data_IF_428333407538
#
_entry.id   IF_428333407538
#
_cell.length_a   1.000
_cell.length_b   1.000
_cell.length_c   1.000
_cell.angle_alpha   90.00
_cell.angle_beta   90.00
_cell.angle_gamma   90.00
#
_symmetry.space_group_name_H-M   'P 1'
#
loop_
_entity.id
_entity.type
_entity.pdbx_description
1 polymer ?
#
# COMPACT_ATOMS: atom_id res chain seq x y z
N UNK A 1 -6.33 -13.35 29.04
CA UNK A 1 -7.01 -14.01 28.05
C UNK A 1 -6.44 -13.13 26.25
N UNK A 2 -5.04 -13.46 25.69
CA UNK A 2 -4.93 -13.41 24.43
C UNK A 2 -5.98 -13.42 23.02
N UNK A 3 -6.43 -12.31 22.88
CA UNK A 3 -7.56 -12.38 22.11
C UNK A 3 -6.56 -12.90 20.38
N UNK A 4 -6.80 -14.12 20.00
CA UNK A 4 -6.48 -15.11 18.66
C UNK A 4 -7.65 -14.87 17.75
N UNK A 5 -7.31 -13.67 16.90
CA UNK A 5 -7.70 -14.00 15.52
C UNK A 5 -7.52 -14.80 14.35
N UNK A 6 -8.13 -15.74 14.01
CA UNK A 6 -7.82 -16.38 13.60
C UNK A 6 -8.34 -16.13 11.48
N UNK A 7 -7.48 -16.15 11.14
CA UNK A 7 -8.00 -16.08 9.61
C UNK A 7 -7.36 -17.54 9.11
N UNK A 8 -8.49 -17.69 8.21
CA UNK A 8 -8.55 -19.00 7.77
C UNK A 8 -7.93 -18.70 5.77
N UNK A 9 -7.36 -19.35 5.46
CA UNK A 9 -6.54 -19.69 4.37
C UNK A 9 -6.53 -20.83 3.33
N UNK A 10 -6.57 -20.96 2.64
CA UNK A 10 -5.50 -21.91 1.36
C UNK A 10 -4.16 -21.40 1.62
N UNK A 11 -2.78 -22.13 1.91
CA UNK A 11 -1.79 -21.48 1.88
C UNK A 11 -1.69 -21.97 -0.17
N UNK A 12 -1.29 -21.08 -0.41
CA UNK A 12 -0.52 -21.12 -1.88
C UNK A 12 0.95 -21.29 -1.77
N UNK A 13 1.55 -22.75 -1.95
CA UNK A 13 3.07 -22.75 -2.41
C UNK A 13 4.16 -21.69 -2.73
N UNK A 14 4.77 -21.21 -1.84
CA UNK A 14 5.87 -20.61 -2.17
C UNK A 14 6.65 -20.72 -3.52
N UNK A 15 6.31 -19.55 -4.37
CA UNK A 15 6.40 -18.71 -5.42
C UNK A 15 7.46 -17.93 -5.46
N UNK A 16 8.73 -18.13 -5.02
CA UNK A 16 9.50 -17.51 -4.97
C UNK A 16 10.34 -17.21 -6.61
N UNK A 17 9.50 -17.45 -8.21
CA UNK A 17 10.02 -17.46 -9.30
C UNK A 17 8.78 -17.40 -10.35
N UNK A 18 7.78 -16.80 -10.04
CA UNK A 18 6.83 -16.91 -11.13
C UNK A 18 6.90 -15.14 -11.76
N UNK A 19 7.30 -15.41 -12.79
CA UNK A 19 7.40 -14.25 -13.62
C UNK A 19 6.06 -13.67 -14.05
N UNK A 20 5.53 -12.58 -13.40
CA UNK A 20 4.46 -12.15 -14.51
C UNK A 20 4.60 -11.34 -15.67
N UNK A 21 4.07 -12.03 -16.84
CA UNK A 21 4.45 -11.11 -17.84
C UNK A 21 3.30 -10.20 -17.90
N UNK A 22 4.37 -8.66 -18.39
CA UNK A 22 3.24 -7.78 -18.64
C UNK A 22 3.45 -8.23 -20.15
N UNK A 23 2.30 -7.03 -20.67
CA UNK A 23 2.45 -6.89 -22.08
C UNK A 23 3.47 -6.15 -22.55
N UNK A 24 3.67 -6.44 -24.02
CA UNK A 24 5.26 -6.58 -24.59
C UNK A 24 5.37 -4.39 -24.64
N UNK A 25 6.46 -4.36 -24.35
CA UNK A 25 7.02 -2.96 -24.72
C UNK A 25 8.53 -3.24 -24.78
N UNK A 26 8.68 -2.37 -25.94
CA UNK A 26 10.62 -2.28 -26.25
C UNK A 26 11.08 -1.94 -25.43
N UNK A 27 12.52 -2.99 -25.56
CA UNK A 27 13.35 -3.42 -24.45
C UNK A 27 14.28 -2.20 -24.19
N UNK A 28 14.14 -2.15 -22.83
CA UNK A 28 15.43 -1.84 -21.81
C UNK A 28 15.61 -3.32 -20.75
N UNK A 29 17.05 -2.88 -20.39
CA UNK A 29 17.97 -4.40 -20.16
C UNK A 29 17.66 -4.75 -18.45
N UNK A 30 17.47 -6.15 -18.70
CA UNK A 30 17.38 -7.00 -17.38
C UNK A 30 18.42 -6.88 -16.03
N UNK A 31 18.31 -6.56 -15.14
CA UNK A 31 19.34 -7.34 -14.28
C UNK A 31 18.69 -7.94 -12.95
N UNK A 32 18.56 -8.58 -12.11
CA UNK A 32 18.02 -9.56 -11.03
C UNK A 32 18.91 -9.03 -10.18
N UNK A 33 17.49 -8.71 -9.11
CA UNK A 33 18.02 -8.39 -7.78
C UNK A 33 17.15 -9.47 -7.20
N UNK A 34 18.08 -9.81 -6.32
CA UNK A 34 17.37 -10.91 -4.61
C UNK A 34 17.01 -10.05 -3.89
N UNK A 35 15.04 -9.97 -3.63
CA UNK A 35 14.54 -9.64 -2.31
C UNK A 35 15.09 -10.17 -1.14
N UNK A 36 15.30 -9.05 0.03
CA UNK A 36 15.36 -9.34 1.13
C UNK A 36 14.29 -8.45 1.84
N UNK A 37 13.79 -9.51 2.57
CA UNK A 37 12.37 -9.23 3.31
C UNK A 37 13.24 -8.30 4.55
N UNK A 38 12.17 -7.36 5.41
CA UNK A 38 12.27 -6.72 6.04
C UNK A 38 11.31 -5.51 6.37
N UNK A 39 10.03 -5.63 7.35
CA UNK A 39 9.66 -5.23 9.11
C UNK A 39 8.63 -5.57 9.06
N UNK A 40 8.37 -5.88 10.19
CA UNK A 40 7.30 -5.77 10.96
C UNK A 40 6.47 -4.79 11.81
N UNK A 41 5.18 -4.35 11.99
CA UNK A 41 4.67 -3.33 13.12
C UNK A 41 4.62 -3.74 14.04
N UNK A 42 4.56 -2.85 14.43
CA UNK A 42 4.51 -2.07 16.35
C UNK A 42 3.11 -3.38 16.93
N UNK A 43 3.16 -3.42 17.92
CA UNK A 43 2.13 -4.81 18.86
C UNK A 43 1.33 -3.99 19.22
N UNK A 44 0.08 -4.73 18.73
CA UNK A 44 -1.23 -5.16 19.27
C UNK A 44 -0.90 -6.73 19.05
N UNK A 45 -0.78 -7.82 20.02
CA UNK A 45 -0.75 -9.02 20.38
C UNK A 45 -1.58 -9.80 19.94
N UNK A 46 -2.81 -9.57 18.68
CA UNK A 46 -3.33 -10.29 17.91
C UNK A 46 -2.59 -11.68 17.17
N UNK A 47 -2.03 -12.70 17.26
CA UNK A 47 -1.29 -13.85 16.73
C UNK A 47 -2.31 -14.17 15.66
N UNK A 48 -2.51 -13.83 14.46
CA UNK A 48 -2.90 -14.63 13.49
C UNK A 48 -2.25 -15.65 13.07
N UNK A 49 -3.08 -16.70 13.61
CA UNK A 49 -2.88 -18.29 13.33
C UNK A 49 -3.09 -18.85 12.02
N UNK A 50 -2.13 -18.75 10.80
CA UNK A 50 -2.68 -19.19 9.53
C UNK A 50 -2.57 -20.83 9.86
N UNK A 51 -3.81 -20.87 9.14
CA UNK A 51 -4.34 -23.12 9.49
C UNK A 51 -3.79 -23.59 8.31
N UNK A 52 -2.89 -24.16 8.12
CA UNK A 52 -2.93 -25.25 6.93
C UNK A 52 -3.79 -26.24 6.72
N UNK A 53 -4.80 -26.51 6.20
CA UNK A 53 -6.15 -27.50 5.86
C UNK A 53 -5.09 -28.71 5.18
N UNK A 54 -3.87 -28.17 4.32
CA UNK A 54 -3.29 -29.79 3.97
C UNK A 54 -3.38 -29.64 2.40
N UNK A 55 -3.74 -30.74 1.67
CA UNK A 55 -4.64 -31.28 0.77
C UNK A 55 -6.16 -31.22 0.72
N UNK A 56 -6.49 -31.18 1.99
CA UNK A 56 -8.06 -31.23 2.47
C UNK A 56 -8.68 -30.50 1.56
N UNK A 57 -9.73 -30.66 0.40
CA UNK A 57 -11.07 -29.96 0.21
C UNK A 57 -11.63 -29.84 1.07
N UNK A 58 -11.94 -29.92 2.38
CA UNK A 58 -13.34 -29.94 2.71
C UNK A 58 -12.70 -29.56 4.65
N UNK A 59 -13.01 -28.69 4.94
CA UNK A 59 -12.44 -27.98 6.76
C UNK A 59 -13.37 -28.18 7.29
N UNK A 60 -13.77 -28.57 8.78
CA UNK A 60 -15.25 -28.20 9.66
C UNK A 60 -14.24 -27.41 10.93
N UNK A 61 -14.66 -25.86 11.20
CA UNK A 61 -14.50 -25.19 12.04
C UNK A 61 -15.28 -25.02 12.96
N UNK A 62 -14.76 -25.78 14.39
CA UNK A 62 -14.91 -25.26 15.23
C UNK A 62 -15.16 -24.11 16.42
N UNK A 63 -16.13 -23.15 16.82
CA UNK A 63 -15.17 -22.20 17.43
C UNK A 63 -16.53 -21.61 18.72
N UNK A 64 -15.90 -20.76 19.25
CA UNK A 64 -16.11 -20.18 20.69
C UNK A 64 -17.65 -19.68 20.20
N UNK A 65 -17.71 -19.09 19.19
CA UNK A 65 -19.05 -18.53 18.27
C UNK A 65 -18.90 -18.58 16.59
N UNK A 66 -19.59 -18.63 16.01
CA UNK A 66 -20.17 -18.03 14.69
C UNK A 66 -20.81 -17.26 14.24
N UNK A 67 -20.53 -16.39 13.59
CA UNK A 67 -21.32 -15.33 12.83
C UNK A 67 -21.88 -15.42 11.79
N UNK A 68 -22.51 -16.15 11.62
CA UNK A 68 -23.24 -16.28 10.34
C UNK A 68 -23.84 -15.44 9.14
N UNK A 69 -24.47 -14.40 10.35
CA UNK A 69 -25.20 -13.15 9.37
C UNK A 69 -26.11 -13.97 8.43
N UNK A 70 -26.75 -15.05 8.53
CA UNK A 70 -28.14 -15.50 8.20
C UNK A 70 -29.52 -15.28 8.37
N UNK A 71 -29.51 -14.81 9.90
CA UNK A 71 -30.77 -15.03 10.82
C UNK A 71 -31.63 -15.60 11.25
N UNK A 72 -30.81 -16.97 10.69
CA UNK A 72 -31.23 -18.10 11.51
C UNK A 72 -30.66 -19.04 11.99
N UNK A 73 -29.06 -18.84 11.87
CA UNK A 73 -28.12 -19.34 13.00
C UNK A 73 -27.80 -18.55 14.02
N UNK A 74 -28.69 -17.91 15.55
CA UNK A 74 -27.79 -17.40 15.96
C UNK A 74 -26.99 -18.07 16.80
N UNK A 75 -26.88 -19.32 17.13
CA UNK A 75 -26.20 -20.08 18.12
C UNK A 75 -24.85 -21.02 17.55
N UNK A 76 -24.86 -20.64 16.24
CA UNK A 76 -23.73 -21.54 15.57
C UNK A 76 -22.47 -21.61 16.26
N UNK A 77 -21.73 -22.67 16.40
CA UNK A 77 -20.37 -22.96 16.96
C UNK A 77 -19.72 -23.63 15.86
N UNK A 78 -20.22 -24.19 15.06
CA UNK A 78 -19.14 -24.74 13.58
C UNK A 78 -19.46 -24.17 12.47
N UNK A 79 -18.46 -24.70 11.68
CA UNK A 79 -18.98 -24.32 9.86
C UNK A 79 -18.14 -25.57 9.38
N UNK A 80 -19.41 -25.64 8.43
CA UNK A 80 -18.29 -26.49 7.22
C UNK A 80 -18.04 -26.21 6.18
N UNK A 81 -16.70 -25.84 5.10
CA UNK A 81 -16.26 -25.46 4.20
C UNK A 81 -15.96 -26.79 3.23
N UNK A 82 -16.36 -26.71 2.11
CA UNK A 82 -16.41 -28.05 1.15
C UNK A 82 -15.76 -26.79 -0.22
N UNK A 83 -14.68 -27.55 -0.92
CA UNK A 83 -14.39 -26.51 -2.32
C UNK A 83 -14.56 -25.27 -1.99
N UNK A 84 -13.82 -24.55 -1.16
CA UNK A 84 -13.72 -23.38 -1.05
C UNK A 84 -15.27 -22.57 -0.65
N UNK A 85 -16.54 -23.34 -0.61
CA UNK A 85 -17.77 -23.28 0.01
C UNK A 85 -18.63 -23.38 1.09
N UNK A 86 -18.74 -22.30 1.88
CA UNK A 86 -19.96 -22.87 3.30
C UNK A 86 -20.81 -23.48 3.07
N UNK A 87 -20.91 -24.98 3.08
CA UNK A 87 -22.06 -25.57 2.61
C UNK A 87 -23.15 -26.42 4.24
N UNK A 88 -22.51 -25.69 5.43
CA UNK A 88 -23.61 -25.86 6.75
C UNK A 88 -22.94 -25.07 7.88
N UNK A 89 -23.60 -24.69 8.35
CA UNK A 89 -23.66 -23.42 10.06
C UNK A 89 -24.36 -24.06 11.00
N UNK A 90 -23.94 -24.05 12.19
CA UNK A 90 -24.68 -24.60 12.99
C UNK A 90 -24.14 -25.05 14.29
N UNK A 91 -24.73 -25.88 15.03
CA UNK A 91 -24.09 -26.11 16.04
C UNK A 91 -22.94 -27.41 15.94
N UNK A 92 -21.98 -27.44 16.55
CA UNK A 92 -20.86 -28.20 16.46
C UNK A 92 -21.51 -29.82 16.47
N UNK A 93 -22.19 -30.49 17.43
CA UNK A 93 -22.59 -32.41 17.34
C UNK A 93 -23.36 -31.94 15.82
N UNK A 94 -24.01 -31.21 15.40
CA UNK A 94 -24.41 -31.40 14.05
C UNK A 94 -24.21 -31.71 12.50
N UNK A 95 -22.96 -30.57 12.87
CA UNK A 95 -21.98 -30.36 11.79
C UNK A 95 -20.80 -31.56 11.32
N UNK A 96 -20.17 -32.62 12.66
CA UNK A 96 -19.67 -32.91 12.90
C UNK A 96 -19.86 -34.49 12.11
N UNK A 97 -20.90 -34.69 11.73
CA UNK A 97 -22.11 -35.96 11.31
C UNK A 97 -21.80 -35.69 10.03
N UNK A 98 -21.69 -34.56 9.38
CA UNK A 98 -21.85 -33.98 8.06
C UNK A 98 -20.47 -33.75 7.42
N UNK A 99 -19.69 -33.92 8.22
CA UNK A 99 -17.93 -33.84 7.55
C UNK A 99 -17.38 -35.19 6.91
N UNK A 100 -17.28 -34.88 5.34
CA UNK A 100 -16.80 -35.73 4.99
C UNK A 100 -15.65 -36.83 5.05
N UNK A 101 -15.58 -37.47 5.09
CA UNK A 101 -14.08 -38.73 4.89
C UNK A 101 -12.86 -37.43 4.63
N UNK A 102 -12.10 -37.70 5.18
CA UNK A 102 -10.55 -36.89 5.27
C UNK A 102 -10.89 -35.43 5.34
N UNK A 103 -12.09 -34.64 5.79
CA UNK A 103 -12.05 -32.91 5.99
C UNK A 103 -11.02 -33.19 7.43
N UNK A 104 -10.37 -32.19 7.21
CA UNK A 104 -9.51 -31.11 7.98
C UNK A 104 -10.11 -30.49 8.90
N UNK A 105 -10.02 -30.49 10.05
CA UNK A 105 -10.95 -29.97 11.42
C UNK A 105 -9.78 -29.11 12.28
N UNK A 106 -10.33 -28.08 12.94
CA UNK A 106 -9.74 -26.42 13.63
C UNK A 106 -11.22 -25.95 14.40
N UNK A 107 -10.52 -26.35 15.75
CA UNK A 107 -10.89 -26.45 16.75
C UNK A 107 -10.23 -24.91 17.64
N UNK A 108 -11.16 -23.66 17.45
CA UNK A 108 -11.09 -22.29 18.20
C UNK A 108 -11.79 -21.85 19.50
N UNK A 109 -11.97 -22.84 20.44
CA UNK A 109 -13.40 -23.13 21.16
C UNK A 109 -13.21 -21.09 22.07
N UNK A 110 -12.13 -20.46 22.29
CA UNK A 110 -11.95 -19.18 22.56
C UNK A 110 -12.26 -17.94 21.40
N UNK A 111 -12.73 -18.27 19.97
CA UNK A 111 -12.41 -17.98 18.89
C UNK A 111 -13.75 -17.40 18.52
N UNK A 112 -14.14 -16.12 18.24
CA UNK A 112 -15.12 -15.52 16.88
C UNK A 112 -14.87 -15.70 15.43
N UNK A 113 -15.47 -16.84 14.98
CA UNK A 113 -15.34 -16.92 13.64
C UNK A 113 -16.59 -15.91 13.12
N UNK A 114 -16.04 -15.14 12.42
CA UNK A 114 -16.93 -13.93 11.33
C UNK A 114 -16.78 -13.94 9.52
N UNK A 115 -17.57 -13.58 9.14
CA UNK A 115 -17.07 -13.25 7.65
C UNK A 115 -16.01 -12.27 7.49
N UNK A 116 -14.97 -12.41 6.62
CA UNK A 116 -14.03 -11.87 6.09
C UNK A 116 -14.51 -10.27 5.29
N UNK A 117 -14.28 -9.66 6.05
CA UNK A 117 -13.98 -8.09 5.72
C UNK A 117 -14.08 -7.89 4.42
N UNK A 118 -14.82 -6.77 3.54
CA UNK A 118 -15.17 -6.42 2.22
C UNK A 118 -14.95 -4.93 2.53
N UNK A 119 -14.00 -4.64 1.97
CA UNK A 119 -13.72 -3.09 1.54
C UNK A 119 -13.98 -2.63 0.50
N UNK A 120 -15.05 -1.51 0.06
CA UNK A 120 -15.52 -1.44 -1.03
C UNK A 120 -15.23 -0.12 -1.55
N UNK A 121 -14.32 0.72 -0.79
CA UNK A 121 -13.57 1.68 -1.10
C UNK A 121 -12.05 1.48 -1.27
N UNK A 122 -11.22 0.77 -1.63
CA UNK A 122 -9.92 0.57 -1.45
C UNK A 122 -9.27 1.41 -2.48
N UNK A 123 -7.61 1.21 -2.74
CA UNK A 123 -6.50 2.21 -3.39
C UNK A 123 -5.50 0.71 -3.54
N UNK A 124 -5.72 -0.42 -3.40
CA UNK A 124 -4.92 -1.57 -3.45
C UNK A 124 -3.47 -1.70 -4.17
N UNK A 125 -3.65 -1.38 -5.62
CA UNK A 125 -2.84 -1.65 -6.22
C UNK A 125 -2.29 -0.07 -6.37
N UNK A 126 -2.79 1.31 -6.64
CA UNK A 126 -2.75 3.00 -6.65
C UNK A 126 -1.53 2.94 -5.90
N UNK A 127 -1.88 2.77 -3.91
CA UNK A 127 -0.80 2.67 -2.63
C UNK A 127 0.01 1.71 -2.51
N UNK A 128 -0.09 -0.03 -3.45
CA UNK A 128 0.84 -0.40 -3.20
C UNK A 128 1.94 -0.43 -4.05
N UNK A 129 1.16 -0.14 -5.33
CA UNK A 129 2.79 0.48 -6.45
C UNK A 129 3.28 2.13 -5.65
N UNK A 130 2.76 3.10 -5.47
CA UNK A 130 3.12 4.29 -5.19
C UNK A 130 4.10 4.19 -3.61
N UNK A 131 3.93 3.12 -2.96
CA UNK A 131 4.25 3.31 -1.47
C UNK A 131 5.83 2.21 -1.04
N UNK A 132 5.34 1.85 -2.07
CA UNK A 132 6.78 0.13 -2.34
C UNK A 132 8.40 0.63 -2.63
N UNK A 133 8.36 1.54 -3.22
CA UNK A 133 9.62 2.23 -3.34
C UNK A 133 10.33 3.12 -2.41
N UNK A 134 9.10 3.59 -1.59
CA UNK A 134 9.72 4.31 -0.52
C UNK A 134 10.31 4.21 0.24
N UNK A 135 11.28 4.99 0.68
CA UNK A 135 11.79 5.36 1.98
C UNK A 135 11.09 5.27 3.45
N UNK A 136 10.32 4.84 3.87
CA UNK A 136 9.51 4.63 5.10
C UNK A 136 10.16 5.72 6.34
N UNK A 137 9.69 6.52 6.59
CA UNK A 137 9.67 7.78 7.47
C UNK A 137 8.72 8.01 8.96
N UNK A 138 7.43 6.96 8.36
CA UNK A 138 5.78 7.03 9.41
C UNK A 138 6.71 7.36 10.90
N UNK A 139 7.31 6.47 11.49
CA UNK A 139 8.27 6.26 12.61
C UNK A 139 9.27 6.98 13.10
N UNK A 140 9.89 7.72 11.87
CA UNK A 140 11.20 8.59 12.43
C UNK A 140 11.57 9.92 13.62
N UNK A 141 12.19 9.73 14.39
CA UNK A 141 12.36 10.31 15.36
C UNK A 141 12.79 11.97 15.69
N UNK A 142 13.69 11.59 14.13
CA UNK A 142 14.99 12.86 14.31
C UNK A 142 15.59 12.96 12.88
N UNK A 143 15.79 13.97 12.57
CA UNK A 143 16.65 14.41 11.38
C UNK A 143 17.69 13.24 11.08
N UNK A 144 18.55 12.94 12.06
CA UNK A 144 19.52 11.95 12.08
C UNK A 144 19.18 10.35 11.52
N UNK A 145 18.11 10.04 12.12
CA UNK A 145 17.29 8.63 11.99
C UNK A 145 16.73 9.28 10.23
N UNK A 146 16.09 10.64 9.87
CA UNK A 146 15.95 10.35 8.61
C UNK A 146 16.60 10.26 7.63
N UNK A 147 18.35 11.09 7.81
CA UNK A 147 19.47 11.00 7.29
C UNK A 147 19.97 9.61 6.62
N UNK A 148 19.94 8.86 7.89
CA UNK A 148 20.36 7.62 7.94
C UNK A 148 19.47 6.51 6.81
N UNK A 149 18.07 6.45 7.28
CA UNK A 149 17.24 5.60 6.47
C UNK A 149 17.90 5.96 4.55
N UNK A 150 17.57 7.49 4.56
CA UNK A 150 17.38 7.93 2.91
C UNK A 150 18.79 7.37 2.45
N UNK A 151 20.28 7.79 3.55
CA UNK A 151 21.24 7.10 3.17
C UNK A 151 21.24 5.82 2.82
N UNK A 152 21.29 4.84 3.78
CA UNK A 152 20.80 3.47 3.58
C UNK A 152 20.38 3.42 2.07
N UNK A 153 19.41 3.92 1.44
CA UNK A 153 18.58 3.60 0.34
C UNK A 153 19.36 4.15 -0.72
N UNK A 154 20.09 5.65 -0.76
CA UNK A 154 21.16 5.73 -1.57
C UNK A 154 22.21 4.85 -2.03
N UNK A 155 22.38 4.11 -1.29
CA UNK A 155 23.23 2.91 -1.03
C UNK A 155 23.31 1.69 -2.16
N UNK A 156 22.10 1.64 -2.50
CA UNK A 156 21.44 0.85 -2.77
C UNK A 156 20.81 1.52 -4.46
N UNK A 157 20.56 2.81 -4.03
CA UNK A 157 20.15 3.07 -5.98
C UNK A 157 20.95 3.48 -6.71
N UNK A 158 21.26 3.19 -8.43
CA UNK A 158 22.00 3.78 -8.90
C UNK A 158 22.13 5.13 -8.39
N UNK A 159 23.17 5.63 -8.95
CA UNK A 159 23.54 7.48 -9.21
C UNK A 159 22.17 8.40 -9.60
N UNK A 160 21.94 9.63 -9.90
CA UNK A 160 20.95 9.91 -10.15
C UNK A 160 19.40 9.47 -10.31
N UNK A 161 19.24 8.64 -9.87
CA UNK A 161 17.56 7.96 -9.95
C UNK A 161 17.27 8.97 -8.37
N UNK A 162 15.64 9.24 -8.70
CA UNK A 162 15.14 9.95 -7.01
C UNK A 162 14.58 8.84 -6.08
N UNK A 163 14.90 9.34 -5.11
CA UNK A 163 14.73 8.77 -3.76
C UNK A 163 13.39 9.32 -3.41
N UNK A 164 12.39 8.53 -3.07
CA UNK A 164 11.41 9.26 -2.77
C UNK A 164 11.07 8.13 -1.14
N UNK A 165 10.83 9.12 -0.05
CA UNK A 165 10.06 9.01 1.19
C UNK A 165 9.14 9.32 1.34
N UNK A 166 8.59 8.53 2.32
CA UNK A 166 6.84 8.85 2.83
C UNK A 166 6.91 9.94 3.94
N UNK A 167 5.40 10.54 4.04
CA UNK A 167 5.57 11.70 5.29
C UNK A 167 5.76 11.08 6.36
N UNK A 168 6.20 11.86 7.22
CA UNK A 168 6.55 11.91 8.75
C UNK A 168 5.32 11.47 9.16
N UNK A 169 5.07 10.39 10.36
CA UNK A 169 3.85 10.60 11.37
C UNK A 169 2.89 9.39 10.55
N UNK A 170 1.50 10.23 11.04
CA UNK A 170 0.29 8.92 10.74
C UNK A 170 -0.51 9.62 9.66
N UNK A 171 -1.45 9.02 8.86
CA UNK A 171 -2.03 9.62 7.92
C UNK A 171 -3.70 9.97 8.65
N UNK A 172 -4.33 11.02 7.76
CA UNK A 172 -4.53 12.35 8.17
C UNK A 172 -5.80 12.04 9.04
N UNK A 173 -6.62 11.21 9.00
CA UNK A 173 -7.70 11.02 9.49
C UNK A 173 -7.66 10.78 11.08
N UNK A 174 -6.42 9.98 11.29
CA UNK A 174 -6.26 9.71 12.88
C UNK A 174 -4.95 10.31 13.20
N UNK A 175 -4.13 11.68 13.19
CA UNK A 175 -2.84 11.89 13.15
C UNK A 175 -2.62 12.14 14.75
N UNK A 176 -2.14 11.19 15.12
CA UNK A 176 -1.32 11.45 16.79
C UNK A 176 0.31 11.47 16.59
N UNK A 177 1.12 12.05 15.31
CA UNK A 177 2.08 11.79 15.22
C UNK A 177 2.14 12.41 13.64
N UNK A 178 3.25 13.84 13.84
CA UNK A 178 3.62 13.99 12.68
C UNK A 178 4.48 14.48 12.62
N UNK A 179 5.51 15.73 11.08
CA UNK A 179 6.95 16.23 11.15
C UNK A 179 7.07 16.70 12.71
N UNK A 180 6.29 17.37 13.03
CA UNK A 180 5.70 18.50 14.52
C UNK A 180 6.60 17.62 15.53
N UNK A 181 6.31 16.28 15.77
CA UNK A 181 6.86 15.12 16.75
C UNK A 181 8.64 15.00 16.21
N UNK A 182 9.13 15.35 15.58
CA UNK A 182 10.54 15.27 15.12
C UNK A 182 11.09 16.04 16.10
N UNK A 183 12.64 15.82 16.89
CA UNK A 183 13.34 16.08 17.76
C UNK A 183 13.62 17.90 17.36
N UNK A 184 13.44 18.09 15.98
CA UNK A 184 14.03 19.11 15.54
C UNK A 184 12.62 19.71 15.60
N UNK A 185 11.25 19.25 15.59
CA UNK A 185 9.84 20.24 15.76
C UNK A 185 9.59 20.73 14.08
N UNK A 186 10.59 20.16 12.97
CA UNK A 186 10.37 20.72 11.70
C UNK A 186 11.12 19.22 10.92
N UNK A 187 10.72 19.45 8.92
CA UNK A 187 11.37 18.15 8.19
C UNK A 187 12.45 19.22 8.12
N UNK A 188 13.42 18.08 7.74
CA UNK A 188 15.22 18.35 7.35
C UNK A 188 14.76 19.39 5.99
N UNK A 189 15.87 20.16 5.94
CA UNK A 189 15.95 20.73 4.62
C UNK A 189 16.95 20.71 3.96
N UNK A 190 17.14 21.32 2.65
CA UNK A 190 17.97 20.81 2.20
C UNK A 190 19.54 20.54 2.65
N UNK A 191 19.86 21.03 3.44
CA UNK A 191 21.48 20.66 4.08
C UNK A 191 21.25 19.79 5.14
N UNK A 192 20.53 19.65 6.05
CA UNK A 192 20.16 18.84 6.57
C UNK A 192 20.05 17.15 5.21
N UNK A 193 19.15 17.37 4.44
CA UNK A 193 19.27 15.96 3.66
C UNK A 193 20.46 16.01 2.66
N UNK A 194 20.79 16.73 2.11
CA UNK A 194 22.31 16.20 1.50
C UNK A 194 23.78 15.94 2.19
N UNK A 195 23.20 15.78 3.18
CA UNK A 195 23.86 14.99 4.58
C UNK A 195 23.49 13.38 4.28
N UNK A 196 22.75 12.88 3.69
CA UNK A 196 22.43 11.78 3.05
C UNK A 196 22.99 11.67 1.98
N UNK A 197 22.64 12.27 0.95
CA UNK A 197 22.72 12.01 -0.60
C UNK A 197 23.09 13.52 -1.27
N UNK A 198 24.38 13.55 -2.02
CA UNK A 198 24.12 14.98 -3.05
C UNK A 198 23.86 13.98 -4.57
N UNK A 199 24.41 13.03 -4.48
CA UNK A 199 24.25 12.05 -5.93
C UNK A 199 22.73 11.92 -6.53
N UNK A 200 21.67 11.74 -5.88
CA UNK A 200 20.41 11.65 -5.49
C UNK A 200 19.28 12.90 -5.34
N UNK A 201 18.53 12.84 -6.69
CA UNK A 201 16.98 13.74 -6.15
C UNK A 201 16.23 13.00 -4.70
N UNK A 202 16.11 13.73 -3.77
CA UNK A 202 15.40 13.78 -2.67
C UNK A 202 14.17 14.38 -2.44
N UNK A 203 13.58 13.33 -2.32
CA UNK A 203 11.87 14.30 -1.79
C UNK A 203 10.93 13.30 -0.45
N UNK A 204 11.44 14.10 0.68
CA UNK A 204 10.28 14.01 1.38
C UNK A 204 8.44 14.16 0.93
N UNK A 205 7.88 13.22 0.71
CA UNK A 205 6.68 13.60 0.47
C UNK A 205 5.62 13.95 1.57
N UNK A 206 4.70 14.84 1.33
CA UNK A 206 3.51 15.70 2.44
C UNK A 206 1.86 14.78 2.43
N UNK A 207 1.35 14.25 3.11
CA UNK A 207 0.04 14.35 3.62
C UNK A 207 -0.92 14.92 2.80
N UNK A 208 -1.33 14.53 1.54
CA UNK A 208 -3.09 14.99 1.30
C UNK A 208 -3.94 14.51 2.26
N UNK A 209 -5.44 15.57 2.83
CA UNK A 209 -5.78 16.58 1.50
C UNK A 209 -5.56 17.60 2.79
N UNK A 210 -4.68 17.56 3.68
CA UNK A 210 -4.40 18.58 4.60
C UNK A 210 -3.70 20.07 4.71
N UNK A 211 -4.26 20.63 4.18
CA UNK A 211 -3.48 22.17 4.09
C UNK A 211 -3.32 22.86 5.22
N UNK A 212 -2.28 23.50 5.51
CA UNK A 212 -1.34 23.48 4.53
C UNK A 212 -0.27 22.45 4.32
N UNK A 213 0.12 21.42 3.49
CA UNK A 213 0.90 20.28 3.20
C UNK A 213 2.43 21.52 3.59
N UNK A 214 3.04 20.20 3.97
CA UNK A 214 4.43 20.04 3.78
C UNK A 214 5.82 19.29 3.38
N UNK A 215 6.30 19.36 2.47
CA UNK A 215 6.98 18.56 2.01
C UNK A 215 8.66 19.08 1.68
N UNK A 216 9.70 18.28 1.64
CA UNK A 216 11.42 18.15 1.42
C UNK A 216 12.36 18.04 0.61
N UNK A 217 12.93 18.95 0.08
CA UNK A 217 13.73 18.19 -0.85
C UNK A 217 14.93 18.61 -0.40
N UNK A 218 16.21 17.96 -1.23
CA UNK A 218 17.38 18.68 -1.29
C UNK A 218 18.38 18.85 -2.65
N UNK A 219 19.00 19.63 -2.52
CA UNK A 219 19.70 20.63 -3.34
C UNK A 219 20.19 19.64 -4.94
N UNK A 220 20.33 18.53 -4.87
CA UNK A 220 19.66 17.83 -5.71
C UNK A 220 18.57 17.73 -6.68
N UNK A 221 16.93 17.73 -5.92
CA UNK A 221 15.77 17.84 -5.95
C UNK A 221 15.43 18.99 -6.59
N UNK A 222 16.01 20.05 -5.75
CA UNK A 222 15.55 21.56 -6.50
C UNK A 222 16.39 21.88 -7.47
N UNK A 223 17.15 20.92 -7.75
CA UNK A 223 17.82 21.18 -9.20
C UNK A 223 17.10 20.77 -10.32
N UNK A 224 16.55 19.57 -10.39
CA UNK A 224 16.17 18.69 -11.02
C UNK A 224 14.44 19.05 -11.41
N UNK A 225 13.97 19.89 -10.61
CA UNK A 225 12.86 20.26 -10.59
C UNK A 225 12.39 21.83 -11.13
N UNK A 226 14.33 22.44 -11.23
CA UNK A 226 14.30 23.74 -11.99
C UNK A 226 13.85 25.14 -11.15
N UNK A 227 13.76 24.67 -9.45
CA UNK A 227 13.74 25.09 -8.36
C UNK A 227 15.00 26.31 -7.89
N UNK A 228 14.83 27.47 -7.93
CA UNK A 228 16.04 28.64 -7.97
C UNK A 228 15.58 29.71 -7.32
N UNK A 229 16.64 30.60 -6.72
CA UNK A 229 16.40 32.04 -6.44
C UNK A 229 15.01 32.45 -6.67
N UNK A 230 15.25 32.74 -8.49
CA UNK A 230 14.43 33.48 -9.08
C UNK A 230 12.92 33.06 -9.07
N UNK A 231 12.90 31.75 -8.55
CA UNK A 231 11.69 31.12 -8.17
C UNK A 231 11.09 32.19 -7.46
N UNK A 232 9.70 32.51 -7.39
CA UNK A 232 8.77 33.61 -6.66
C UNK A 232 8.77 32.65 -5.08
N UNK A 233 8.59 33.66 -4.33
CA UNK A 233 8.27 32.42 -2.60
C UNK A 233 7.00 32.00 -2.69
N UNK A 234 6.12 32.30 -3.91
CA UNK A 234 4.56 31.88 -4.08
C UNK A 234 4.81 32.28 -5.20
N UNK A 235 3.77 30.52 -6.23
CA UNK A 235 3.29 30.13 -7.19
C UNK A 235 2.13 29.28 -7.16
N UNK A 236 1.27 29.87 -7.40
CA UNK A 236 -0.29 29.35 -6.73
C UNK A 236 -0.42 29.36 -5.86
N UNK A 237 -0.56 28.37 -5.21
CA UNK A 237 -0.99 27.83 -3.84
C UNK A 237 0.42 27.11 -2.86
N UNK A 238 1.53 27.15 -3.79
CA UNK A 238 2.57 26.78 -2.83
C UNK A 238 3.64 27.61 -2.78
N UNK A 239 4.22 27.64 -1.82
CA UNK A 239 5.44 28.55 -0.97
C UNK A 239 6.34 27.91 -0.85
N UNK A 240 7.36 28.70 -1.45
CA UNK A 240 8.89 28.01 -1.33
C UNK A 240 9.20 28.88 -0.31
N UNK A 241 10.57 28.14 0.71
CA UNK A 241 10.66 28.43 1.88
C UNK A 241 12.22 29.03 1.55
N UNK A 242 12.83 30.22 1.51
CA UNK A 242 14.25 30.50 0.97
C UNK A 242 14.98 31.14 2.38
N UNK A 243 16.22 31.23 2.29
CA UNK A 243 17.24 31.67 3.42
C UNK A 243 17.64 32.96 3.16
N UNK A 244 18.25 33.83 3.95
CA UNK A 244 18.37 34.81 4.28
C UNK A 244 19.31 35.72 2.56
N UNK A 245 19.87 34.82 2.13
CA UNK A 245 20.52 35.26 0.68
C UNK A 245 19.81 34.92 -0.32
N UNK A 246 18.05 34.47 -0.11
CA UNK A 246 17.02 34.12 -0.87
C UNK A 246 17.47 32.88 -1.77
N UNK A 247 18.19 32.09 -1.63
CA UNK A 247 18.17 30.40 -1.94
C UNK A 247 17.09 29.40 -1.18
N UNK A 248 16.35 28.83 -2.23
CA UNK A 248 15.30 27.75 -1.61
C UNK A 248 16.11 26.76 -0.31
N UNK A 249 15.30 26.67 0.86
CA UNK A 249 15.98 25.63 1.71
C UNK A 249 15.56 23.99 1.15
N UNK A 250 14.34 24.21 0.03
CA UNK A 250 13.89 22.66 -0.09
C UNK A 250 12.56 22.41 0.65
N UNK A 251 12.43 23.73 2.03
CA UNK A 251 10.74 23.51 1.99
C UNK A 251 9.85 23.75 1.35
N UNK A 252 9.03 23.10 0.94
CA UNK A 252 7.83 23.90 0.28
C UNK A 252 6.74 23.66 1.02
N UNK A 253 5.22 24.26 1.03
CA UNK A 253 4.34 24.28 2.09
C UNK A 253 2.95 24.85 0.80
N UNK A 254 2.05 24.33 1.74
CA UNK A 254 0.81 24.80 0.62
C UNK A 254 0.27 23.64 0.09
N UNK A 255 -0.41 24.17 -1.40
CA UNK A 255 -0.66 22.27 -2.06
C UNK A 255 0.46 21.85 -2.57
N UNK A 256 1.45 21.03 -2.20
CA UNK A 256 2.23 20.00 -1.94
C UNK A 256 2.30 18.52 -2.11
N UNK A 257 1.33 17.79 -2.03
CA UNK A 257 1.15 16.88 -1.55
C UNK A 257 0.85 16.33 -3.53
N UNK A 258 0.92 14.92 -3.32
CA UNK A 258 1.37 14.08 -4.10
C UNK A 258 0.13 13.63 -5.27
N UNK A 259 -1.59 13.67 -4.07
CA UNK A 259 -2.73 13.08 -4.73
C UNK A 259 -3.85 13.81 -4.12
N UNK A 260 -4.68 14.16 -5.14
CA UNK A 260 -5.85 14.99 -4.79
C UNK A 260 -5.05 16.38 -4.48
N UNK A 261 -4.15 16.91 -5.32
CA UNK A 261 -3.63 18.44 -5.86
C UNK A 261 -4.24 18.71 -7.03
N UNK A 262 -4.83 19.54 -6.84
CA UNK A 262 -5.23 20.34 -7.91
C UNK A 262 -4.70 21.60 -8.22
N UNK A 263 -3.18 21.90 -7.62
CA UNK A 263 -2.33 23.18 -7.70
C UNK A 263 -1.31 22.97 -9.55
N UNK A 264 -1.48 23.88 -10.46
CA UNK A 264 -1.04 23.44 -11.60
C UNK A 264 0.16 23.38 -11.40
N UNK A 265 0.84 24.22 -10.94
CA UNK A 265 2.42 24.27 -10.36
C UNK A 265 2.62 22.94 -9.74
N UNK A 266 2.22 22.49 -8.61
CA UNK A 266 2.65 21.45 -7.94
C UNK A 266 2.93 20.00 -8.99
N UNK A 267 1.75 20.11 -9.25
CA UNK A 267 1.43 18.87 -10.81
C UNK A 267 2.55 19.19 -11.57
N UNK A 268 2.82 20.84 -12.26
CA UNK A 268 3.93 20.64 -12.93
C UNK A 268 5.69 20.11 -12.44
N UNK A 269 5.69 20.06 -11.04
CA UNK A 269 6.31 19.92 -10.66
C UNK A 269 6.04 18.20 -10.22
N UNK A 270 6.03 17.41 -10.18
CA UNK A 270 4.77 16.00 -9.76
C UNK A 270 5.39 15.06 -11.09
N UNK A 271 5.20 15.62 -12.23
CA UNK A 271 5.10 15.30 -13.76
C UNK A 271 6.89 14.70 -14.31
N UNK A 272 7.76 15.74 -13.40
CA UNK A 272 9.08 15.52 -13.23
C UNK A 272 9.58 14.16 -12.63
N UNK A 273 8.61 13.67 -11.78
CA UNK A 273 9.53 12.87 -10.50
C UNK A 273 8.65 11.63 -10.89
N UNK A 274 9.28 10.87 -10.68
CA UNK A 274 9.35 9.16 -11.63
C UNK A 274 7.91 8.79 -10.31
N UNK A 275 7.09 9.10 -10.10
CA UNK A 275 6.01 8.56 -8.78
C UNK A 275 5.35 7.47 -9.05
N UNK A 276 5.47 6.83 -10.27
CA UNK A 276 5.18 5.41 -10.26
C UNK A 276 6.12 4.28 -11.19
N UNK A 277 6.28 3.90 -10.80
CA UNK A 277 7.90 2.67 -11.36
C UNK A 277 6.58 1.23 -11.86
N UNK A 278 6.68 1.22 -12.82
CA UNK A 278 5.95 0.10 -13.88
C UNK A 278 6.08 -1.19 -12.77
N UNK A 279 7.83 -1.62 -12.83
CA UNK A 279 8.31 -2.38 -11.93
C UNK A 279 7.69 -2.84 -10.42
N UNK A 280 7.39 -1.69 -9.88
CA UNK A 280 7.09 -1.47 -8.46
C UNK A 280 5.45 -1.95 -8.37
N UNK A 281 4.82 -1.72 -9.47
CA UNK A 281 3.19 -2.01 -9.33
C UNK A 281 3.04 -3.32 -9.11
N UNK A 282 3.67 -4.45 -9.37
CA UNK A 282 3.16 -6.05 -9.21
C UNK A 282 3.71 -6.08 -8.08
N UNK A 283 5.36 -6.15 -7.42
CA UNK A 283 5.45 -6.51 -5.91
C UNK A 283 4.72 -5.50 -5.19
N UNK A 284 4.44 -4.30 -5.36
CA UNK A 284 3.71 -3.29 -4.23
C UNK A 284 2.11 -3.85 -4.08
N UNK A 285 1.90 -4.11 -5.41
CA UNK A 285 0.23 -4.67 -4.99
C UNK A 285 0.58 -6.13 -4.56
N UNK A 286 0.96 -7.03 -4.47
CA UNK A 286 1.30 -8.19 -4.10
C UNK A 286 1.13 -7.65 -2.48
N UNK A 287 2.18 -7.13 -1.64
CA UNK A 287 2.24 -6.62 -0.77
C UNK A 287 1.47 -6.07 0.17
N UNK A 288 0.41 -5.10 -0.43
CA UNK A 288 -0.77 -4.45 -0.09
C UNK A 288 -1.42 -5.47 0.36
N UNK A 289 -1.72 -6.72 -1.04
CA UNK A 289 -2.93 -7.88 -1.10
C UNK A 289 -2.57 -8.36 0.55
N UNK A 290 -1.37 -8.66 0.66
CA UNK A 290 -0.76 -9.49 2.06
C UNK A 290 -0.88 -8.91 3.01
N UNK A 291 -1.11 -7.58 2.93
CA UNK A 291 -1.76 -6.52 4.72
C UNK A 291 -3.13 -6.29 4.68
N UNK A 292 -3.57 -5.86 3.45
CA UNK A 292 -5.34 -5.79 3.42
C UNK A 292 -5.65 -7.35 4.08
N UNK A 293 -5.07 -8.43 3.54
CA UNK A 293 -5.39 -9.84 4.18
C UNK A 293 -5.04 -10.42 5.89
N UNK A 294 -3.99 -9.73 6.04
CA UNK A 294 -3.43 -9.91 7.59
C UNK A 294 -4.91 -8.74 8.15
N UNK A 295 -5.04 -7.82 7.88
CA UNK A 295 -6.52 -7.00 8.36
C UNK A 295 -7.52 -7.55 8.47
N UNK A 296 -7.65 -8.79 7.96
CA UNK A 296 -9.11 -9.55 7.76
C UNK A 296 -9.55 -9.60 6.24
N UNK A 297 -9.42 -8.09 5.66
CA UNK A 297 -10.13 -8.23 4.08
C UNK A 297 -9.78 -9.50 3.59
N UNK A 298 -10.63 -9.84 2.67
CA UNK A 298 -10.94 -10.83 2.15
C UNK A 298 -11.89 -10.68 0.35
N UNK A 299 -12.41 -9.49 0.49
CA UNK A 299 -13.18 -8.82 -0.65
C UNK A 299 -12.98 -7.37 -0.79
N UNK A 300 -11.61 -7.19 -2.18
CA UNK A 300 -12.24 -5.54 -2.15
C UNK A 300 -13.13 -5.30 -3.66
N UNK A 301 -13.54 -3.79 -3.68
CA UNK A 301 -14.57 -3.26 -4.89
C UNK A 301 -13.55 -2.60 -5.40
N UNK A 302 -12.48 -2.73 -6.22
CA UNK A 302 -11.80 -1.67 -6.98
C UNK A 302 -12.01 -1.08 -7.80
N UNK A 303 -12.58 0.22 -8.07
CA UNK A 303 -12.97 0.90 -9.82
C UNK A 303 -12.14 2.37 -9.70
N UNK A 304 -11.93 2.64 -8.53
CA UNK A 304 -10.67 3.86 -8.92
C UNK A 304 -9.68 3.75 -9.86
N UNK A 305 -9.43 5.11 -10.80
CA UNK A 305 -8.33 5.11 -11.57
C UNK A 305 -7.76 3.80 -12.23
N UNK A 306 -9.13 2.69 -12.48
CA UNK A 306 -9.30 1.67 -13.19
C UNK A 306 -8.93 1.73 -14.80
N UNK A 307 -7.94 1.42 -15.42
CA UNK A 307 -8.28 1.17 -16.47
C UNK A 307 -7.40 -0.49 -17.43
N UNK A 308 -7.32 -0.25 -18.21
CA UNK A 308 -7.17 -1.51 -18.84
C UNK A 308 -5.95 -2.41 -18.45
N UNK A 309 -4.97 -1.51 -18.11
CA UNK A 309 -3.76 -1.79 -17.16
C UNK A 309 -3.92 -2.34 -16.19
N UNK A 310 -4.20 -1.40 -14.97
CA UNK A 310 -4.26 -2.63 -13.88
C UNK A 310 -5.34 -3.53 -13.67
N UNK A 311 -6.03 -3.58 -14.40
CA UNK A 311 -7.00 -4.68 -14.74
C UNK A 311 -5.72 -6.06 -15.10
N UNK A 312 -5.00 -5.86 -16.26
CA UNK A 312 -3.90 -6.53 -16.59
C UNK A 312 -3.09 -7.48 -15.48
N UNK A 313 -2.82 -6.04 -14.34
CA UNK A 313 -1.92 -6.56 -13.16
C UNK A 313 -2.92 -7.42 -12.29
N UNK A 314 -4.18 -7.21 -12.06
CA UNK A 314 -4.76 -8.23 -11.10
C UNK A 314 -5.06 -9.68 -12.04
N UNK A 315 -5.66 -10.07 -13.59
CA UNK A 315 -5.44 -11.04 -14.14
C UNK A 315 -3.63 -11.91 -13.85
N UNK A 316 -2.92 -10.91 -14.16
CA UNK A 316 -1.73 -11.61 -14.06
C UNK A 316 -1.25 -11.85 -12.94
N UNK A 317 -1.78 -10.99 -12.02
CA UNK A 317 -1.54 -11.58 -10.52
C UNK A 317 -1.87 -12.84 -9.71
N UNK A 318 -3.44 -12.83 -10.44
CA UNK A 318 -4.07 -14.05 -10.37
C UNK A 318 -3.72 -15.44 -11.02
N UNK A 319 -3.50 -15.33 -12.76
CA UNK A 319 -3.00 -16.06 -13.38
C UNK A 319 -1.82 -16.63 -12.55
N UNK A 320 -0.90 -15.87 -11.64
CA UNK A 320 0.11 -16.59 -10.90
C UNK A 320 0.08 -16.94 -9.70
N UNK A 321 -0.93 -17.06 -9.75
CA UNK A 321 -1.56 -17.62 -8.35
C UNK A 321 -1.18 -16.45 -6.89
N UNK A 322 -0.69 -15.13 -7.08
CA UNK A 322 -0.39 -14.17 -6.24
C UNK A 322 -1.76 -13.13 -5.57
N UNK A 323 -2.43 -13.87 -6.26
CA UNK A 323 -3.93 -12.99 -5.79
C UNK A 323 -4.79 -13.82 -4.36
N UNK A 324 -4.40 -13.85 -3.18
CA UNK A 324 -5.19 -14.23 -2.17
C UNK A 324 -6.73 -12.93 -1.41
N UNK A 325 -6.73 -12.38 -2.38
CA UNK A 325 -7.69 -11.56 -2.12
C UNK A 325 -8.33 -11.62 -3.66
N UNK A 326 -10.04 -11.27 -2.97
CA UNK A 326 -11.15 -11.27 -4.41
C UNK A 326 -10.79 -10.16 -4.74
N UNK A 327 -10.64 -9.97 -5.64
CA UNK A 327 -10.71 -8.43 -6.34
C UNK A 327 -11.95 -8.34 -7.33
N UNK A 328 -12.82 -7.39 -6.91
CA UNK A 328 -14.03 -7.23 -7.93
C UNK A 328 -13.37 -5.87 -8.74
N UNK A 329 -13.18 -6.12 -9.86
CA UNK A 329 -13.05 -4.84 -10.50
C UNK A 329 -13.44 -3.98 -11.51
N UNK A 330 -14.09 -3.14 -11.69
CA UNK A 330 -14.70 -2.04 -12.45
C UNK A 330 -13.85 -1.05 -13.10
N UNK A 331 -14.22 -0.80 -14.65
CA UNK A 331 -13.49 0.02 -15.48
C UNK A 331 -13.92 1.43 -14.80
N UNK A 332 -13.62 2.11 -14.20
CA UNK A 332 -13.29 3.70 -14.11
C UNK A 332 -14.33 4.78 -15.45
N UNK A 333 -15.55 4.80 -15.08
CA UNK A 333 -16.03 6.03 -16.21
C UNK A 333 -15.64 7.32 -15.83
N UNK A 334 -14.87 7.53 -15.09
CA UNK A 334 -14.62 8.96 -15.48
C UNK A 334 -13.64 9.88 -15.83
N UNK A 335 -12.54 8.73 -16.23
CA UNK A 335 -11.79 9.06 -17.36
C UNK A 335 -11.99 8.94 -18.99
N UNK A 336 -13.81 8.78 -18.99
CA UNK A 336 -14.38 8.59 -20.60
C UNK A 336 -15.66 9.66 -20.64
N UNK A 337 -15.88 9.78 -18.91
CA UNK A 337 -17.65 10.37 -18.86
C UNK A 337 -17.19 11.91 -18.53
N UNK A 338 -15.95 11.96 -18.32
CA UNK A 338 -15.77 13.75 -17.56
C UNK A 338 -16.35 14.97 -18.45
N UNK A 339 -16.75 15.95 -18.87
CA UNK A 339 -16.98 16.45 -20.33
C UNK A 339 -15.74 17.32 -20.05
N UNK A 340 -14.31 17.38 -20.08
CA UNK A 340 -13.33 17.50 -20.50
C UNK A 340 -12.24 16.19 -21.16
N UNK A 341 -12.98 15.03 -20.92
CA UNK A 341 -12.46 13.74 -21.37
C UNK A 341 -12.46 13.42 -22.65
N UNK A 342 -11.95 13.50 -23.84
CA UNK A 342 -12.00 12.86 -25.65
C UNK A 342 -12.61 11.50 -24.91
N UNK A 343 -14.17 11.04 -25.58
CA UNK A 343 -14.65 10.00 -25.73
C UNK A 343 -13.39 9.18 -26.33
N UNK A 344 -13.50 7.50 -26.16
CA UNK A 344 -13.04 6.27 -26.93
C UNK A 344 -14.28 6.63 -28.13
N UNK A 345 -13.39 6.79 -29.18
CA UNK A 345 -14.23 6.47 -29.97
C UNK A 345 -14.09 5.24 -30.91
N UNK A 346 -15.10 4.49 -31.51
CA UNK A 346 -15.38 3.34 -32.08
C UNK A 346 -14.04 2.53 -33.28
N UNK A 347 -13.38 3.36 -33.24
CA UNK A 347 -11.76 3.07 -34.32
C UNK A 347 -10.59 2.33 -33.56
#
# INVERSE_FOLDING_TARGET
MTDQSVIIRRVCRDMSNSRVALPPRRRAAALGLRAVHGHRPARGEGRITMIDTGESRSVLITAGRVLALDGETPDARALLVVEGRIVATGRTRDLVSQAPAGCARVDAPGATVMPGLVDTHPHVLHFGGLTHHLVDLADAGSHAEIVARIRRRAGETPAGTWIQASPVGEAHYLIRRSWRDLAEGRLPDRRVLDAASERHPVMIQAWAPVIPNVCALNSAALAALGITRETPDRVENVFVEKDENGEPTGILTGSVNNYYTNDSFMNSLLLQVPMFEPESVVAGTRAAIAEYSRMGVTTVYEGHAMGPFEVEVYRGLRAAGGLDLRVLTALEAEHYGLPWSEPLTEE
#
